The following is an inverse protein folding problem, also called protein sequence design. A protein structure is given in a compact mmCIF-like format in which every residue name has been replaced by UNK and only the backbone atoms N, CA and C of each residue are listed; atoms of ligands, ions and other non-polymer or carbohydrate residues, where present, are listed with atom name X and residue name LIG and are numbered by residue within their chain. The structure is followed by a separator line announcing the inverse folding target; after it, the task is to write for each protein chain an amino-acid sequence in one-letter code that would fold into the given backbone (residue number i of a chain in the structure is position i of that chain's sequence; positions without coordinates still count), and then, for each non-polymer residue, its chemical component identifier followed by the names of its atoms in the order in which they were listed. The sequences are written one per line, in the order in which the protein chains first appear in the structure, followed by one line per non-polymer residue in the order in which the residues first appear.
data_IF_149719075368
#
_entry.id   IF_149719075368
#
_cell.length_a   1.000
_cell.length_b   1.000
_cell.length_c   1.000
_cell.angle_alpha   90.00
_cell.angle_beta   90.00
_cell.angle_gamma   90.00
#
_symmetry.space_group_name_H-M   'P 1'
#
loop_
_entity.id
_entity.type
_entity.pdbx_description
1 polymer ?
#
# COMPACT_ATOMS: atom_id res chain seq x y z
N UNK A 1 -16.67 -6.91 -27.76
CA UNK A 1 -16.53 -7.20 -26.69
C UNK A 1 -15.39 -8.02 -25.81
N UNK A 2 -15.87 -8.83 -25.14
CA UNK A 2 -15.41 -10.26 -24.38
C UNK A 2 -14.21 -10.74 -24.93
N UNK A 3 -13.76 -10.97 -26.62
CA UNK A 3 -13.00 -11.47 -27.15
C UNK A 3 -11.50 -10.20 -27.17
N UNK A 4 -12.42 -9.25 -27.85
CA UNK A 4 -10.83 -7.96 -27.52
C UNK A 4 -10.38 -7.92 -25.60
N UNK A 5 -11.46 -8.01 -24.57
CA UNK A 5 -11.12 -7.93 -23.43
C UNK A 5 -10.06 -9.12 -23.46
N UNK A 6 -10.29 -10.35 -23.64
CA UNK A 6 -9.40 -11.44 -23.24
C UNK A 6 -7.88 -11.18 -24.30
N UNK A 7 -7.65 -10.59 -25.30
CA UNK A 7 -6.78 -10.30 -26.20
C UNK A 7 -6.07 -9.24 -25.25
N UNK A 8 -6.61 -8.16 -24.66
CA UNK A 8 -5.94 -6.97 -23.85
C UNK A 8 -5.54 -7.62 -22.74
N UNK A 9 -6.26 -8.78 -22.07
CA UNK A 9 -5.37 -9.39 -21.16
C UNK A 9 -3.83 -10.14 -21.45
N UNK A 10 -4.25 -10.92 -22.41
CA UNK A 10 -3.02 -11.56 -22.35
C UNK A 10 -1.49 -10.31 -23.16
N UNK A 11 -2.12 -9.22 -23.67
CA UNK A 11 -0.93 -8.83 -23.86
C UNK A 11 -0.42 -8.44 -22.43
N UNK A 12 -1.27 -7.41 -21.50
CA UNK A 12 -1.01 -7.31 -20.41
C UNK A 12 0.19 -8.51 -19.78
N UNK A 13 -0.21 -10.06 -19.60
CA UNK A 13 0.37 -10.80 -19.66
C UNK A 13 2.30 -10.66 -20.51
N UNK A 14 1.77 -10.58 -21.56
CA UNK A 14 3.02 -10.62 -22.09
C UNK A 14 4.10 -9.44 -21.54
N UNK A 15 3.72 -8.42 -21.45
CA UNK A 15 4.11 -7.18 -20.75
C UNK A 15 4.57 -7.90 -19.31
N UNK A 16 4.15 -8.64 -18.86
CA UNK A 16 4.76 -9.21 -17.30
C UNK A 16 4.24 -8.26 -16.10
N UNK A 17 2.77 -8.15 -16.46
CA UNK A 17 2.08 -7.35 -15.81
C UNK A 17 1.81 -8.46 -14.62
N UNK A 18 1.66 -7.77 -13.12
CA UNK A 18 1.36 -9.01 -12.28
C UNK A 18 0.36 -9.10 -12.22
N UNK A 19 -0.33 -10.31 -11.66
CA UNK A 19 -1.65 -11.06 -11.56
C UNK A 19 -2.43 -9.99 -11.06
N UNK A 20 -2.32 -9.33 -9.76
CA UNK A 20 -2.94 -8.59 -9.25
C UNK A 20 -3.51 -7.39 -10.03
N UNK A 21 -2.40 -7.00 -10.83
CA UNK A 21 -2.86 -5.72 -11.98
C UNK A 21 -4.05 -6.08 -12.86
N UNK A 22 -3.61 -7.05 -13.69
CA UNK A 22 -4.48 -7.97 -14.63
C UNK A 22 -5.50 -8.41 -13.94
N UNK A 23 -6.04 -8.77 -13.14
CA UNK A 23 -7.30 -8.89 -12.27
C UNK A 23 -7.84 -7.65 -11.82
N UNK A 24 -7.33 -6.57 -11.79
CA UNK A 24 -7.83 -5.06 -11.53
C UNK A 24 -8.35 -4.75 -12.64
N UNK A 25 -7.28 -4.82 -13.54
CA UNK A 25 -7.83 -4.29 -15.37
C UNK A 25 -8.98 -5.21 -15.70
N UNK A 26 -8.80 -6.58 -15.52
CA UNK A 26 -9.78 -7.10 -16.18
C UNK A 26 -11.03 -6.93 -15.68
N UNK A 27 -11.42 -6.73 -14.35
CA UNK A 27 -13.21 -6.49 -13.30
C UNK A 27 -12.78 -5.04 -13.96
N UNK A 28 -12.30 -4.19 -14.04
CA UNK A 28 -12.58 -3.24 -14.44
C UNK A 28 -13.20 -2.88 -15.84
N UNK A 29 -12.71 -3.82 -16.72
CA UNK A 29 -13.19 -3.76 -17.79
C UNK A 29 -14.71 -4.52 -18.03
N UNK A 30 -14.36 -6.00 -17.48
CA UNK A 30 -16.02 -6.20 -17.39
C UNK A 30 -17.14 -6.10 -16.94
N UNK A 31 -16.80 -4.78 -15.72
CA UNK A 31 -17.98 -3.93 -15.45
C UNK A 31 -18.60 -3.10 -16.30
N UNK A 32 -17.62 -2.58 -17.10
CA UNK A 32 -18.11 -1.58 -18.35
C UNK A 32 -18.88 -2.17 -19.35
N UNK A 33 -18.14 -3.60 -20.08
CA UNK A 33 -18.76 -4.48 -21.10
C UNK A 33 -20.13 -4.76 -20.37
N UNK A 34 -20.52 -5.47 -19.01
CA UNK A 34 -21.42 -5.41 -18.56
C UNK A 34 -22.78 -4.23 -18.98
N UNK A 35 -22.07 -3.27 -17.95
CA UNK A 35 -23.05 -1.79 -18.38
C UNK A 35 -23.44 -1.64 -19.69
N UNK A 36 -22.61 -1.82 -21.09
CA UNK A 36 -22.93 -1.59 -22.30
C UNK A 36 -23.96 -2.30 -23.06
N UNK A 37 -23.68 -3.47 -22.49
CA UNK A 37 -24.65 -4.67 -22.97
C UNK A 37 -25.88 -4.60 -22.28
N UNK A 38 -26.12 -3.72 -21.12
CA UNK A 38 -27.83 -3.54 -20.75
C UNK A 38 -28.30 -2.35 -21.43
N UNK A 39 -27.01 -1.62 -21.81
CA UNK A 39 -27.54 -0.07 -22.85
C UNK A 39 -27.75 -1.05 -24.53
N UNK A 40 -27.76 -2.14 -24.78
CA UNK A 40 -28.00 -2.88 -25.66
C UNK A 40 -26.67 -2.25 -26.94
N UNK A 41 -25.35 -2.09 -26.41
CA UNK A 41 -24.21 -1.66 -27.08
C UNK A 41 -23.80 -3.39 -27.36
N UNK A 42 -23.28 -3.82 -28.32
CA UNK A 42 -22.98 -5.11 -28.60
C UNK A 42 -21.24 -4.92 -29.20
N UNK A 43 -21.48 -3.83 -29.86
CA UNK A 43 -19.84 -3.55 -30.14
C UNK A 43 -19.00 -2.42 -29.91
N UNK A 44 -17.58 -2.57 -29.71
CA UNK A 44 -17.05 -1.67 -29.49
C UNK A 44 -16.61 -0.23 -30.20
N UNK A 45 -17.04 -0.52 -31.23
CA UNK A 45 -16.97 0.83 -32.49
C UNK A 45 -18.20 1.94 -32.26
N UNK A 46 -19.05 0.97 -31.77
CA UNK A 46 -20.25 2.02 -31.17
C UNK A 46 -20.40 2.77 -29.95
N UNK A 47 -19.27 2.56 -29.08
CA UNK A 47 -18.92 3.06 -28.20
C UNK A 47 -18.54 4.97 -28.08
N UNK A 48 -19.25 5.44 -27.63
CA UNK A 48 -18.90 7.08 -27.50
C UNK A 48 -18.23 7.36 -26.07
N UNK A 49 -17.72 8.72 -26.32
CA UNK A 49 -17.83 9.26 -24.98
C UNK A 49 -18.58 9.70 -24.14
N UNK A 50 -20.45 9.74 -24.65
CA UNK A 50 -21.11 10.37 -24.22
C UNK A 50 -21.53 8.73 -23.36
N UNK A 51 -21.41 7.71 -23.66
CA UNK A 51 -21.73 6.15 -22.64
C UNK A 51 -20.81 6.33 -22.03
N UNK A 52 -19.42 6.58 -21.79
CA UNK A 52 -18.35 6.55 -21.27
C UNK A 52 -18.85 7.24 -19.66
N UNK A 53 -19.16 8.28 -20.04
CA UNK A 53 -19.90 9.55 -19.04
C UNK A 53 -20.80 8.84 -18.13
N UNK A 54 -22.05 8.49 -19.32
CA UNK A 54 -23.07 7.75 -18.67
C UNK A 54 -22.36 6.71 -17.33
N UNK A 55 -21.57 5.57 -17.96
CA UNK A 55 -21.19 4.68 -17.24
C UNK A 55 -20.54 5.58 -15.81
N UNK A 56 -19.63 6.22 -15.89
CA UNK A 56 -18.66 7.47 -14.82
C UNK A 56 -19.81 7.25 -14.02
N UNK A 57 -20.63 7.85 -14.44
CA UNK A 57 -21.74 8.67 -13.54
C UNK A 57 -22.61 7.52 -12.81
N UNK A 58 -22.86 6.32 -13.29
CA UNK A 58 -23.47 5.44 -12.78
C UNK A 58 -22.87 4.78 -11.62
N UNK A 59 -21.48 4.91 -11.35
CA UNK A 59 -20.43 4.32 -10.45
C UNK A 59 -20.59 4.99 -9.18
N UNK A 60 -20.68 4.50 -8.17
CA UNK A 60 -21.20 4.53 -6.75
C UNK A 60 -19.54 4.78 -5.82
N UNK A 61 -18.80 5.31 -5.60
CA UNK A 61 -17.81 5.66 -5.07
C UNK A 61 -17.02 6.94 -4.64
N UNK A 62 -16.02 6.90 -3.74
CA UNK A 62 -15.22 8.26 -3.55
C UNK A 62 -14.50 8.68 -5.35
N UNK A 63 -14.58 9.38 -5.68
CA UNK A 63 -14.01 9.49 -6.53
C UNK A 63 -12.10 9.45 -6.87
N UNK A 64 -11.95 9.18 -5.62
CA UNK A 64 -10.44 8.19 -6.16
C UNK A 64 -10.73 6.50 -6.89
N UNK A 65 -11.82 5.84 -6.51
CA UNK A 65 -12.04 4.92 -7.37
C UNK A 65 -12.44 5.08 -8.44
N UNK A 66 -13.12 5.83 -8.47
CA UNK A 66 -13.77 6.69 -10.25
C UNK A 66 -12.53 6.83 -11.07
N UNK A 67 -11.80 7.29 -10.87
CA UNK A 67 -10.67 7.65 -11.78
C UNK A 67 -9.72 6.38 -11.53
N UNK A 68 -9.40 5.84 -10.52
CA UNK A 68 -8.93 4.43 -11.31
C UNK A 68 -9.24 3.48 -11.89
N UNK A 69 -10.74 3.38 -11.73
CA UNK A 69 -11.64 3.13 -12.82
C UNK A 69 -11.06 3.48 -14.33
N UNK A 70 -11.68 5.07 -14.79
CA UNK A 70 -11.29 5.84 -15.63
C UNK A 70 -9.75 5.12 -16.45
N UNK A 71 -8.69 5.53 -15.61
CA UNK A 71 -7.10 4.66 -15.77
C UNK A 71 -7.71 3.24 -16.20
N UNK A 72 -8.16 2.52 -15.73
CA UNK A 72 -7.96 1.55 -16.25
C UNK A 72 -8.70 1.18 -17.56
N UNK A 73 -9.95 1.92 -17.94
CA UNK A 73 -10.53 1.89 -19.28
C UNK A 73 -9.91 2.78 -20.36
N UNK A 74 -9.46 3.79 -19.68
CA UNK A 74 -8.00 4.43 -20.94
C UNK A 74 -7.16 3.84 -21.94
N UNK A 75 -6.72 2.90 -20.42
CA UNK A 75 -5.45 1.90 -20.73
C UNK A 75 -6.14 1.00 -21.93
N UNK A 76 -7.17 0.61 -21.88
CA UNK A 76 -7.55 -0.37 -22.75
C UNK A 76 -7.88 0.08 -23.79
N UNK A 77 -8.97 1.28 -23.43
CA UNK A 77 -8.78 2.10 -25.12
C UNK A 77 -7.68 2.70 -25.97
N UNK A 78 -7.00 2.81 -25.45
CA UNK A 78 -5.43 3.21 -25.90
C UNK A 78 -4.93 2.00 -26.62
N UNK A 79 -4.82 1.05 -25.95
CA UNK A 79 -4.64 -0.83 -26.43
C UNK A 79 -5.27 -0.68 -28.04
N UNK A 80 -6.41 -0.77 -27.84
CA UNK A 80 -7.48 -0.75 -28.46
C UNK A 80 -6.94 0.03 -29.57
N UNK A 81 -7.23 1.12 -29.56
CA UNK A 81 -6.68 2.03 -30.52
C UNK A 81 -5.59 1.58 -31.00
N UNK A 82 -4.20 1.19 -30.60
CA UNK A 82 -2.83 1.00 -31.05
C UNK A 82 -2.87 -0.56 -31.54
N UNK A 83 -3.83 -1.11 -31.38
CA UNK A 83 -3.86 -2.62 -32.07
C UNK A 83 -5.17 -2.34 -33.39
N UNK A 84 -5.42 -0.96 -33.77
CA UNK A 84 -6.07 -1.20 -35.10
C UNK A 84 -8.02 -1.38 -34.73
N UNK A 85 -8.15 -1.58 -33.52
CA UNK A 85 -9.35 -2.50 -33.10
C UNK A 85 -10.44 -1.27 -33.00
N UNK A 86 -9.81 -0.04 -33.08
CA UNK A 86 -10.84 1.27 -33.30
C UNK A 86 -10.36 2.18 -33.90
N UNK A 87 -11.18 2.60 -34.67
CA UNK A 87 -10.66 4.33 -35.58
C UNK A 87 -10.04 5.41 -34.90
N UNK A 88 -11.14 5.43 -33.51
CA UNK A 88 -11.17 6.65 -32.48
C UNK A 88 -11.16 6.39 -30.78
N UNK A 89 -10.81 6.82 -30.13
CA UNK A 89 -10.38 6.95 -28.95
C UNK A 89 -11.51 7.26 -28.04
N UNK A 90 -12.66 6.56 -27.98
CA UNK A 90 -13.54 7.78 -27.38
C UNK A 90 -13.05 8.24 -25.95
N UNK A 91 -12.11 7.28 -25.38
CA UNK A 91 -11.50 8.16 -23.63
C UNK A 91 -10.49 9.33 -24.04
N UNK A 92 -10.29 10.30 -25.31
CA UNK A 92 -9.35 11.19 -25.38
C UNK A 92 -10.13 12.17 -24.81
N UNK A 93 -11.47 12.61 -24.59
CA UNK A 93 -11.99 13.75 -24.01
C UNK A 93 -12.21 13.67 -22.65
N UNK A 94 -12.46 12.44 -21.93
CA UNK A 94 -12.79 11.70 -19.94
C UNK A 94 -11.55 12.53 -19.47
N UNK A 95 -11.97 13.18 -18.66
CA UNK A 95 -11.35 13.77 -17.75
C UNK A 95 -11.63 13.31 -16.25
N UNK A 96 -10.25 13.31 -15.63
CA UNK A 96 -10.57 12.55 -14.51
C UNK A 96 -11.65 13.83 -12.94
N UNK A 97 -11.67 12.98 -12.36
CA UNK A 97 -12.88 14.23 -11.47
C UNK A 97 -11.94 14.19 -10.29
N UNK A 98 -12.04 15.51 -10.42
CA UNK A 98 -11.63 16.41 -8.60
C UNK A 98 -11.40 15.81 -7.60
N UNK A 99 -10.28 15.46 -6.78
CA UNK A 99 -9.80 14.87 -5.54
C UNK A 99 -9.56 16.07 -4.62
N UNK A 100 -10.04 16.01 -3.52
CA UNK A 100 -9.74 16.80 -2.04
C UNK A 100 -8.83 16.06 -1.88
N UNK A 101 -7.49 17.16 -2.26
CA UNK A 101 -6.35 16.09 -0.73
C UNK A 101 -6.87 16.07 0.53
N UNK A 102 -6.97 14.63 1.15
CA UNK A 102 -7.36 14.69 2.44
C UNK A 102 -6.17 14.59 2.97
N UNK A 103 -5.64 15.25 4.02
CA UNK A 103 -4.51 14.95 5.27
C UNK A 103 -4.74 13.69 5.43
N UNK A 104 -3.66 12.70 5.46
CA UNK A 104 -3.25 11.54 6.34
C UNK A 104 -3.67 11.42 7.53
N UNK A 105 -4.91 10.86 7.38
CA UNK A 105 -4.99 10.32 9.67
C UNK A 105 -4.56 9.30 9.83
N UNK A 106 -3.29 9.30 11.11
CA UNK A 106 -3.11 8.23 11.39
C UNK A 106 -3.06 8.21 12.91
N UNK A 107 -2.43 7.11 13.92
CA UNK A 107 -2.65 7.09 15.24
C UNK A 107 -1.95 8.05 16.08
N UNK A 108 -2.23 8.58 17.12
CA UNK A 108 -1.28 9.35 17.76
C UNK A 108 -0.31 8.53 18.65
N UNK A 109 0.54 9.06 18.86
CA UNK A 109 1.86 8.45 19.73
C UNK A 109 1.44 7.49 20.84
N UNK A 110 0.42 8.27 21.50
CA UNK A 110 -0.01 7.04 22.51
C UNK A 110 -1.27 6.06 22.45
N UNK A 111 -1.99 5.82 21.09
CA UNK A 111 -2.65 5.03 20.61
C UNK A 111 -1.33 4.57 19.71
N UNK A 112 -0.31 4.30 19.18
CA UNK A 112 0.80 3.79 18.65
C UNK A 112 1.67 3.11 19.77
N UNK A 113 1.81 3.33 20.90
CA UNK A 113 2.57 2.92 22.32
C UNK A 113 1.34 1.94 22.61
N UNK A 114 -0.04 2.04 22.77
CA UNK A 114 -0.66 1.00 23.26
C UNK A 114 -1.02 -0.11 22.00
N UNK A 115 -0.63 -0.16 20.82
CA UNK A 115 -0.60 -1.02 20.10
C UNK A 115 0.77 -1.67 20.00
N UNK A 116 1.49 -1.34 20.40
CA UNK A 116 2.89 -2.14 20.68
C UNK A 116 2.59 -3.02 22.16
N UNK A 117 1.89 -2.77 22.93
CA UNK A 117 1.90 -2.95 24.26
C UNK A 117 0.38 -4.23 24.03
N UNK A 118 -0.30 -4.17 23.27
CA UNK A 118 -1.31 -4.69 22.93
C UNK A 118 -1.29 -6.39 23.15
N UNK A 119 -0.11 -7.00 22.68
CA UNK A 119 -0.18 -7.94 22.63
C UNK A 119 0.79 -8.41 23.66
N UNK A 120 0.73 -9.16 24.96
CA UNK A 120 1.45 -9.84 25.97
C UNK A 120 1.46 -10.81 26.35
N UNK A 121 0.86 -12.06 25.98
CA UNK A 121 1.04 -13.46 25.98
C UNK A 121 2.32 -13.84 25.65
N UNK A 122 2.44 -15.18 25.98
CA UNK A 122 3.54 -15.99 26.14
C UNK A 122 3.58 -16.96 25.13
N UNK A 123 2.22 -17.64 24.78
CA UNK A 123 1.87 -18.37 23.59
C UNK A 123 3.07 -18.00 22.13
N UNK A 124 2.81 -19.04 21.45
CA UNK A 124 3.59 -18.33 19.73
C UNK A 124 2.86 -17.81 19.37
N UNK A 125 1.54 -17.33 19.17
CA UNK A 125 0.76 -16.52 18.13
C UNK A 125 0.82 -15.11 19.04
N UNK A 126 0.85 -14.76 20.38
CA UNK A 126 1.05 -13.84 20.95
C UNK A 126 2.16 -12.71 20.55
N UNK A 127 3.54 -13.86 20.85
CA UNK A 127 4.83 -13.40 20.86
C UNK A 127 4.86 -13.13 19.08
N UNK A 128 4.18 -13.78 18.50
CA UNK A 128 4.41 -13.54 16.70
C UNK A 128 3.42 -12.47 16.34
N UNK A 129 1.85 -11.97 16.85
CA UNK A 129 1.22 -11.02 16.86
C UNK A 129 2.20 -9.51 17.01
N UNK A 130 2.72 -9.58 18.32
CA UNK A 130 3.80 -8.68 19.13
C UNK A 130 4.60 -8.36 17.68
N UNK A 131 5.24 -9.45 17.51
CA UNK A 131 6.75 -9.04 16.51
C UNK A 131 6.03 -8.50 14.97
N UNK A 132 5.00 -8.77 14.58
CA UNK A 132 4.68 -8.43 13.58
C UNK A 132 4.12 -6.82 13.90
N UNK A 133 3.47 -6.20 14.93
CA UNK A 133 3.24 -4.99 15.20
C UNK A 133 4.58 -4.05 14.87
N UNK A 134 5.37 -4.72 16.00
CA UNK A 134 6.35 -4.00 16.07
C UNK A 134 7.36 -3.79 15.24
N UNK A 135 7.85 -5.10 14.01
CA UNK A 135 7.93 -4.79 12.97
C UNK A 135 7.25 -3.57 11.98
N UNK A 136 6.02 -3.73 11.52
CA UNK A 136 5.82 -2.81 11.05
C UNK A 136 5.69 -1.20 11.85
N UNK A 137 5.95 -1.07 13.06
CA UNK A 137 5.74 0.15 13.69
C UNK A 137 7.68 0.97 13.48
N UNK A 138 8.51 -0.33 13.62
CA UNK A 138 10.04 -0.32 13.75
C UNK A 138 11.04 0.35 12.47
N UNK A 139 9.86 -0.69 11.79
CA UNK A 139 10.56 -0.29 9.96
C UNK A 139 9.59 0.40 8.78
N UNK A 140 8.54 0.23 9.43
CA UNK A 140 7.79 0.91 8.30
C UNK A 140 7.56 0.26 6.81
N UNK A 141 7.22 -0.63 7.15
CA UNK A 141 7.60 -1.86 5.77
C UNK A 141 6.07 -2.14 5.02
N UNK A 142 5.88 -2.31 4.05
CA UNK A 142 4.67 -2.89 3.27
C UNK A 142 4.57 -4.22 4.02
N UNK A 143 2.86 -4.42 3.71
CA UNK A 143 2.55 -6.04 4.40
C UNK A 143 3.22 -7.06 3.66
N UNK A 144 3.30 -6.70 1.94
CA UNK A 144 3.57 -7.96 1.17
C UNK A 144 4.99 -7.75 1.59
N UNK A 145 5.92 -7.07 1.38
CA UNK A 145 7.15 -7.20 2.02
C UNK A 145 7.77 -7.39 3.29
N UNK A 146 6.75 -7.14 4.73
CA UNK A 146 6.84 -8.15 6.04
C UNK A 146 6.69 -9.74 5.88
N UNK A 147 6.00 -10.31 4.86
CA UNK A 147 5.34 -11.09 4.67
C UNK A 147 6.87 -12.29 3.59
N UNK A 148 7.19 -11.42 3.06
CA UNK A 148 8.32 -11.81 2.02
C UNK A 148 9.03 -12.30 3.01
N UNK A 149 10.04 -11.17 4.11
CA UNK A 149 10.89 -11.60 5.19
C UNK A 149 11.12 -12.91 5.46
N UNK A 150 12.49 -13.29 5.37
CA UNK A 150 13.00 -14.56 5.36
C UNK A 150 13.91 -14.53 6.18
N UNK A 151 14.70 -15.32 7.29
CA UNK A 151 15.36 -15.59 8.12
C UNK A 151 16.90 -14.83 8.29
N UNK A 152 17.33 -15.00 6.72
CA UNK A 152 18.29 -14.56 6.34
C UNK A 152 18.58 -13.33 5.69
N UNK A 153 17.35 -12.55 5.84
CA UNK A 153 16.84 -10.88 5.63
C UNK A 153 17.08 -10.21 7.09
N UNK A 154 17.29 -11.03 8.26
CA UNK A 154 17.54 -10.15 9.30
C UNK A 154 19.46 -10.09 9.89
N UNK A 155 20.09 -8.89 9.38
CA UNK A 155 20.94 -8.88 9.59
C UNK A 155 21.49 -7.97 11.32
N UNK A 156 22.64 -7.16 11.56
CA UNK A 156 22.89 -7.17 12.88
C UNK A 156 22.49 -5.53 13.00
N UNK A 157 22.47 -4.37 12.33
CA UNK A 157 21.67 -3.50 12.42
C UNK A 157 20.36 -3.69 11.37
N UNK A 158 20.16 -4.00 10.60
CA UNK A 158 19.45 -3.48 9.76
C UNK A 158 18.56 -5.03 9.29
N UNK A 159 16.94 -5.10 8.28
CA UNK A 159 17.05 -5.71 7.52
C UNK A 159 16.73 -5.58 6.29
N UNK A 160 16.89 -6.97 5.51
CA UNK A 160 16.77 -6.64 3.97
C UNK A 160 15.60 -6.92 3.78
N UNK A 161 15.65 -5.29 3.55
CA UNK A 161 13.74 -5.75 2.05
C UNK A 161 14.02 -5.75 0.68
N UNK A 162 13.76 -7.37 0.16
CA UNK A 162 14.24 -7.27 -1.36
C UNK A 162 12.91 -7.08 -2.01
N UNK A 163 13.28 -6.39 -3.26
CA UNK A 163 12.20 -5.65 -4.24
C UNK A 163 11.71 -6.48 -5.41
N UNK A 164 10.68 -7.34 -4.84
CA UNK A 164 10.51 -8.32 -6.40
C UNK A 164 10.50 -7.80 -7.62
N UNK A 165 9.35 -6.19 -7.16
CA UNK A 165 9.15 -5.58 -8.34
C UNK A 165 9.61 -4.32 -9.39
N UNK A 166 10.90 -3.76 -8.22
CA UNK A 166 11.62 -2.95 -9.02
C UNK A 166 13.15 -3.23 -9.09
N UNK A 167 13.28 -4.63 -8.82
CA UNK A 167 14.80 -4.99 -8.99
C UNK A 167 16.09 -4.02 -8.05
N UNK A 168 15.71 -3.48 -6.75
CA UNK A 168 16.23 -2.73 -5.85
C UNK A 168 15.89 -3.13 -4.73
N UNK A 169 16.76 -3.95 -3.63
CA UNK A 169 16.64 -3.60 -2.55
C UNK A 169 17.05 -3.25 -1.94
N UNK A 170 16.81 -2.85 0.01
CA UNK A 170 16.93 -2.06 0.35
C UNK A 170 17.33 -2.43 1.62
N UNK A 171 17.82 -1.20 2.23
CA UNK A 171 17.70 -1.47 3.99
C UNK A 171 16.80 -0.94 5.02
N UNK A 172 16.30 -1.28 5.52
CA UNK A 172 15.65 -0.52 6.81
C UNK A 172 16.48 -0.79 8.21
N UNK A 173 16.81 0.08 8.69
CA UNK A 173 17.47 0.32 10.22
C UNK A 173 16.77 -0.89 11.23
N UNK A 174 17.52 -1.55 12.01
CA UNK A 174 16.57 -2.48 12.61
C UNK A 174 16.93 -1.69 14.60
N UNK A 175 16.23 -1.04 14.81
CA UNK A 175 16.37 -0.53 16.22
C UNK A 175 16.77 -1.93 17.32
N UNK A 176 17.34 -1.52 18.32
CA UNK A 176 17.55 -3.01 19.50
C UNK A 176 16.26 -3.19 19.95
N UNK A 177 15.52 -2.66 20.37
CA UNK A 177 14.20 -3.27 21.02
C UNK A 177 13.24 -4.18 20.57
N UNK A 178 13.43 -3.92 18.62
CA UNK A 178 12.51 -4.97 17.38
C UNK A 178 13.84 -5.90 17.25
N UNK A 179 14.82 -5.84 17.82
CA UNK A 179 16.13 -7.15 17.30
C UNK A 179 15.43 -7.82 18.68
N UNK A 180 15.36 -7.26 20.30
CA UNK A 180 15.53 -8.13 21.17
C UNK A 180 14.10 -9.01 21.01
N UNK A 181 13.04 -8.34 20.44
CA UNK A 181 11.54 -8.94 20.02
C UNK A 181 11.85 -9.88 18.87
N UNK A 182 12.17 -10.01 18.31
CA UNK A 182 12.55 -10.92 16.87
C UNK A 182 13.20 -11.91 17.41
N UNK A 183 14.30 -11.85 18.02
CA UNK A 183 14.90 -13.17 19.06
C UNK A 183 14.13 -13.74 19.79
N UNK A 184 13.30 -13.04 20.66
CA UNK A 184 12.13 -13.61 20.95
C UNK A 184 11.44 -14.77 20.52
N UNK A 185 10.60 -13.99 19.38
CA UNK A 185 9.60 -14.70 18.33
C UNK A 185 10.87 -16.17 17.93
N UNK A 186 11.69 -15.78 17.09
CA UNK A 186 12.71 -16.96 17.01
C UNK A 186 12.86 -17.65 17.64
N UNK A 187 13.44 -17.66 18.85
CA UNK A 187 13.33 -19.12 19.61
C UNK A 187 12.18 -19.25 19.80
N UNK A 188 10.90 -18.76 20.08
CA UNK A 188 9.54 -19.45 20.42
C UNK A 188 9.00 -20.14 18.93
N UNK A 189 9.50 -19.99 17.97
CA UNK A 189 9.33 -20.73 16.59
C UNK A 189 10.18 -21.92 16.14
N UNK A 190 10.67 -22.27 17.23
CA UNK A 190 11.74 -22.98 17.18
C UNK A 190 11.43 -24.66 16.98
N UNK A 191 11.15 -25.37 16.19
CA UNK A 191 11.10 -26.68 15.33
C UNK A 191 9.51 -26.35 14.16
N UNK A 192 9.53 -25.09 13.28
CA UNK A 192 9.01 -24.64 12.42
C UNK A 192 9.81 -24.53 11.45
N UNK A 193 9.84 -25.52 9.94
CA UNK A 193 11.06 -25.44 8.96
C UNK A 193 10.39 -24.02 8.42
N UNK A 194 10.04 -23.53 8.10
CA UNK A 194 9.40 -22.47 6.88
C UNK A 194 10.59 -21.30 7.24
N UNK A 195 11.40 -20.68 6.07
CA UNK A 195 12.50 -19.92 5.60
C UNK A 195 11.90 -18.00 6.18
N UNK A 196 10.13 -18.41 5.82
CA UNK A 196 9.87 -17.02 6.42
C UNK A 196 9.83 -16.60 7.90
N UNK A 197 10.19 -14.96 8.18
CA UNK A 197 9.84 -14.81 9.11
C UNK A 197 8.86 -15.58 9.94
N UNK A 198 7.61 -14.92 9.60
CA UNK A 198 6.17 -14.81 9.69
C UNK A 198 5.93 -15.66 9.09
N UNK A 199 4.96 -16.95 9.85
CA UNK A 199 4.46 -18.15 9.53
C UNK A 199 2.65 -18.17 10.28
N UNK A 200 1.92 -18.89 10.18
CA UNK A 200 0.85 -19.56 10.07
C UNK A 200 1.22 -20.88 11.38
N UNK A 201 0.22 -21.37 12.53
CA UNK A 201 0.61 -22.48 13.37
C UNK A 201 0.79 -23.75 12.62
N UNK A 202 0.54 -23.54 11.22
CA UNK A 202 0.79 -24.72 10.00
C UNK A 202 2.04 -25.04 9.52
N UNK A 203 2.83 -23.99 10.04
CA UNK A 203 4.27 -23.22 9.27
C UNK A 203 4.09 -23.17 7.25
N UNK A 204 2.99 -22.50 7.56
CA UNK A 204 2.64 -22.11 6.05
C UNK A 204 2.66 -20.18 6.32
N UNK A 205 3.37 -19.61 4.72
CA UNK A 205 3.20 -18.29 5.05
C UNK A 205 1.93 -17.52 5.25
N UNK A 206 2.15 -16.43 6.08
CA UNK A 206 1.28 -15.86 6.09
C UNK A 206 0.31 -15.05 5.40
N UNK A 207 -0.88 -14.80 4.93
CA UNK A 207 -1.35 -14.20 4.15
C UNK A 207 -1.46 -12.62 4.07
N UNK A 208 -1.75 -11.25 3.28
CA UNK A 208 -2.41 -10.42 3.35
C UNK A 208 -3.08 -10.20 4.56
N UNK A 209 -4.73 -11.05 4.07
CA UNK A 209 -5.62 -10.93 5.51
C UNK A 209 -5.30 -10.75 6.67
N UNK A 210 -4.46 -12.04 7.13
CA UNK A 210 -3.81 -12.42 7.97
C UNK A 210 -3.69 -11.33 9.04
N UNK A 211 -2.56 -11.29 8.47
CA UNK A 211 -1.93 -9.79 8.92
C UNK A 211 -2.71 -8.29 9.13
N UNK A 212 -3.71 -8.15 8.16
CA UNK A 212 -4.71 -7.25 8.22
C UNK A 212 -5.18 -7.56 9.78
N UNK A 213 -5.67 -8.43 9.63
CA UNK A 213 -6.68 -9.05 11.15
C UNK A 213 -6.02 -8.84 12.26
N UNK A 214 -4.48 -9.07 12.35
CA UNK A 214 -3.70 -8.94 13.74
C UNK A 214 -3.91 -7.78 13.99
N UNK A 215 -3.50 -6.96 12.89
CA UNK A 215 -3.65 -4.81 13.10
C UNK A 215 -4.93 -4.43 13.80
N UNK A 216 -5.80 -5.08 12.87
CA UNK A 216 -7.14 -4.73 13.43
C UNK A 216 -7.77 -4.86 14.84
N UNK A 217 -7.11 -6.53 15.20
CA UNK A 217 -6.95 -6.85 16.57
C UNK A 217 -6.53 -6.53 17.69
N UNK A 218 -5.55 -5.90 16.65
CA UNK A 218 -4.30 -5.38 18.00
C UNK A 218 -4.80 -3.55 18.19
N UNK A 219 -5.96 -2.93 16.92
CA UNK A 219 -6.36 -1.65 17.49
C UNK A 219 -7.67 -1.86 18.25
N UNK A 220 -8.00 -3.26 18.23
CA UNK A 220 -9.68 -3.16 19.22
C UNK A 220 -8.69 -3.18 20.46
N UNK A 221 -8.12 -3.98 20.78
CA UNK A 221 -7.32 -3.91 22.17
C UNK A 221 -6.29 -3.04 22.81
N UNK A 222 -6.09 -2.42 21.87
CA UNK A 222 -5.47 -0.71 22.14
C UNK A 222 -6.29 0.05 22.45
N UNK A 223 -7.91 0.13 22.06
CA UNK A 223 -8.98 0.72 22.12
C UNK A 223 -8.64 2.10 21.20
N UNK A 224 -8.07 1.86 20.29
CA UNK A 224 -7.66 2.73 18.93
C UNK A 224 -8.80 3.45 18.57
N UNK A 225 -8.92 5.17 18.88
CA UNK A 225 -10.30 6.14 17.81
C UNK A 225 -11.04 4.91 16.62
N UNK A 226 -12.53 4.72 16.94
CA UNK A 226 -12.69 4.18 15.88
C UNK A 226 -12.86 4.91 14.26
N UNK A 227 -13.12 5.84 14.47
CA UNK A 227 -12.63 6.88 12.77
C UNK A 227 -11.23 6.55 12.67
N UNK A 228 -10.09 5.84 13.27
CA UNK A 228 -8.90 5.35 12.31
C UNK A 228 -8.98 3.91 12.09
N UNK A 229 -8.76 3.80 10.71
CA UNK A 229 -8.66 2.50 10.09
C UNK A 229 -7.22 1.89 10.61
N UNK A 230 -7.39 0.67 11.32
CA UNK A 230 -6.58 0.00 12.09
C UNK A 230 -5.95 -0.83 10.45
N UNK A 231 -4.89 -0.50 9.98
CA UNK A 231 -4.36 -1.41 8.78
C UNK A 231 -2.90 -1.36 8.45
N UNK A 232 -2.28 -2.37 8.48
CA UNK A 232 -0.68 -1.87 8.25
C UNK A 232 -0.54 -0.65 6.96
N UNK A 233 -1.16 -0.60 6.32
CA UNK A 233 -0.96 0.95 5.57
C UNK A 233 -0.87 2.10 6.31
N UNK A 234 -1.64 1.99 6.94
CA UNK A 234 -1.92 3.26 8.50
C UNK A 234 -0.63 2.81 9.46
N UNK A 235 -0.44 2.13 9.98
CA UNK A 235 0.94 1.72 10.96
C UNK A 235 1.89 2.28 9.87
N UNK A 236 2.04 2.04 8.62
CA UNK A 236 3.53 2.64 7.54
C UNK A 236 3.15 4.05 7.64
N UNK A 237 2.12 4.61 7.54
CA UNK A 237 1.89 6.21 7.29
C UNK A 237 2.15 6.72 8.66
N UNK A 238 1.90 6.19 9.71
CA UNK A 238 2.42 6.66 11.01
C UNK A 238 3.73 6.66 11.06
N UNK A 239 4.37 5.99 10.81
CA UNK A 239 6.03 5.32 11.05
C UNK A 239 6.55 6.64 10.20
N UNK A 240 6.03 6.79 8.80
CA UNK A 240 6.40 8.11 8.03
C UNK A 240 6.50 9.33 8.62
N UNK A 241 5.15 9.97 9.18
CA UNK A 241 5.19 11.42 9.88
C UNK A 241 5.45 10.70 11.47
N UNK A 242 5.67 10.01 12.02
CA UNK A 242 6.85 10.04 13.04
C UNK A 242 8.39 10.25 12.91
N UNK A 243 9.01 9.65 12.04
CA UNK A 243 10.21 9.79 11.13
C UNK A 243 10.66 11.56 10.89
N UNK A 244 9.20 12.01 10.07
CA UNK A 244 9.31 13.52 9.73
C UNK A 244 9.09 14.39 10.96
N UNK A 245 8.68 14.12 11.97
CA UNK A 245 8.50 14.95 13.16
C UNK A 245 9.44 15.00 14.25
N UNK A 246 10.25 13.55 13.64
CA UNK A 246 11.67 13.84 14.68
C UNK A 246 12.82 13.68 13.74
N UNK A 247 12.41 14.94 12.57
CA UNK A 247 13.72 16.13 11.72
C UNK A 247 14.36 14.26 10.96
N UNK A 248 14.34 13.14 10.76
CA UNK A 248 14.52 12.08 9.58
C UNK A 248 14.59 12.87 7.63
N UNK A 249 15.61 13.45 7.66
CA UNK A 249 15.92 13.72 6.25
C UNK A 249 15.10 13.18 5.15
N UNK A 250 14.38 14.15 4.75
CA UNK A 250 13.07 13.37 3.58
C UNK A 250 13.35 12.57 2.80
N UNK A 251 14.79 12.61 1.83
CA UNK A 251 15.20 11.63 1.03
C UNK A 251 16.00 10.14 1.95
N UNK A 252 16.77 10.62 2.91
CA UNK A 252 16.76 9.35 3.45
C UNK A 252 15.32 8.77 3.95
N UNK A 253 14.47 9.26 4.04
CA UNK A 253 13.01 8.87 5.01
C UNK A 253 12.34 7.78 3.53
N UNK A 254 12.42 8.54 1.98
CA UNK A 254 12.06 8.07 0.85
C UNK A 254 12.95 6.79 0.31
N UNK A 255 13.93 6.63 0.94
CA UNK A 255 15.04 5.13 0.21
C UNK A 255 14.49 4.40 1.51
N UNK A 256 14.38 4.75 2.73
CA UNK A 256 14.18 4.07 3.78
C UNK A 256 12.45 2.86 3.39
N UNK A 257 11.45 3.73 3.39
CA UNK A 257 10.23 3.42 2.50
C UNK A 257 10.11 3.05 1.09
N UNK A 258 11.64 3.02 0.55
CA UNK A 258 11.26 2.38 -1.24
C UNK A 258 10.15 3.05 -2.02
N UNK A 259 9.97 4.64 -2.09
CA UNK A 259 9.21 4.99 -2.91
C UNK A 259 10.10 5.13 -4.02
N UNK A 260 9.56 5.25 -5.21
CA UNK A 260 10.31 5.49 -6.49
C UNK A 260 10.06 6.81 -6.83
N UNK A 261 9.62 7.80 -6.43
CA UNK A 261 9.03 9.16 -6.80
C UNK A 261 9.02 10.00 -5.10
N UNK A 262 10.18 11.02 -4.93
CA UNK A 262 10.29 11.67 -3.74
C UNK A 262 8.63 12.54 -3.33
N UNK A 263 7.89 12.70 -4.51
CA UNK A 263 6.96 13.77 -4.77
C UNK A 263 5.71 12.35 -3.45
N UNK A 264 6.08 10.95 -3.31
CA UNK A 264 5.12 10.52 -2.64
C UNK A 264 5.24 10.43 -0.82
N UNK A 265 6.56 10.71 -0.20
CA UNK A 265 6.93 11.10 1.08
C UNK A 265 6.41 12.45 0.62
N UNK A 266 6.40 13.44 -0.11
CA UNK A 266 6.45 14.84 0.33
C UNK A 266 4.71 15.29 0.71
N UNK A 267 3.88 13.94 0.29
CA UNK A 267 2.64 14.15 0.70
C UNK A 267 2.36 13.71 2.66
N UNK A 268 3.86 13.36 3.11
CA UNK A 268 3.48 13.36 4.66
C UNK A 268 3.72 15.13 5.31
N UNK A 269 4.77 15.42 4.38
CA UNK A 269 4.74 17.07 4.84
C UNK A 269 3.49 17.64 4.40
N UNK A 270 2.55 17.63 4.16
CA UNK A 270 1.37 18.15 4.14
C UNK A 270 0.42 18.54 5.67
N UNK A 271 0.75 17.69 6.50
CA UNK A 271 0.59 17.64 7.41
C UNK A 271 1.37 18.41 8.54
N UNK A 272 2.01 18.82 8.15
CA UNK A 272 3.23 19.48 8.96
C UNK A 272 2.88 21.27 9.30
N UNK A 273 2.48 21.29 10.61
CA UNK A 273 1.85 22.66 11.06
C UNK A 273 2.84 23.87 10.66
N UNK A 274 2.07 24.99 10.44
CA UNK A 274 3.07 26.12 10.50
C UNK A 274 4.09 26.40 11.53
N UNK A 275 3.31 26.70 12.56
CA UNK A 275 4.33 26.38 14.48
C UNK A 275 5.05 25.36 14.25
N UNK A 276 4.93 24.12 13.70
CA UNK A 276 6.44 23.48 13.76
C UNK A 276 7.27 23.68 12.64
N UNK A 277 7.27 24.80 11.58
CA UNK A 277 8.22 25.17 10.64
C UNK A 277 8.76 26.21 11.03
N UNK A 278 8.29 27.11 11.80
CA UNK A 278 8.52 28.24 12.64
C UNK A 278 9.86 27.74 13.76
N UNK A 279 9.22 27.13 15.03
CA UNK A 279 10.18 25.81 15.72
C UNK A 279 10.91 25.16 15.19
N UNK A 280 10.78 24.56 14.34
CA UNK A 280 12.36 24.19 13.43
C UNK A 280 13.28 25.14 13.15
N UNK A 281 12.99 25.77 12.30
CA UNK A 281 13.75 27.00 11.70
C UNK A 281 14.41 28.23 12.30
N UNK A 282 13.80 28.44 13.79
CA UNK A 282 14.17 28.88 14.78
C UNK A 282 15.50 28.26 15.00
N UNK A 283 15.46 27.26 15.72
CA UNK A 283 16.65 26.07 16.36
C UNK A 283 17.54 26.10 15.43
N UNK A 284 17.29 26.23 14.18
CA UNK A 284 18.51 26.13 13.14
C UNK A 284 18.98 27.37 12.48
N UNK A 285 19.13 28.74 12.89
CA UNK A 285 19.43 29.77 12.13
C UNK A 285 20.22 30.00 12.77
N UNK A 286 21.58 30.67 10.97
CA UNK A 286 22.78 30.36 11.29
C UNK A 286 23.06 31.88 12.23
N UNK A 287 21.98 32.89 12.97
CA UNK A 287 22.39 33.87 13.82
C UNK A 287 22.71 32.79 15.27
N UNK A 288 22.32 31.61 15.66
CA UNK A 288 22.77 30.88 16.69
C UNK A 288 24.05 30.48 16.78
N UNK A 289 24.99 31.01 15.68
CA UNK A 289 26.55 30.42 15.49
C UNK A 289 27.14 31.81 16.70
#
# INVERSE_FOLDING_TARGET
MHKLLKLYINDLKLRNYSERTIKSYRNANLRFISYLETEGITDIDEVTSMQIKLYIQSIEGKPSYINATIKRLRAWFVWLLEEEFIERNPMAKIKLLRENKSVITTFSDAEAKQMLDAYDGNDILSIRNKTIIATLFGCGVRCSELLELKLEDIKLDYLLIRNTKNKHDRVVPLHSQLRKQLNRYLRARKGFNSEYIFMSKNDLQLTVEAVERVVERCGVIAKVNPNIRCSPHTIRHYYCQYQLRNNVNIYSLSRIMGHSNIAITNRYLEGITNQQIIEESIGINPLNL
#
